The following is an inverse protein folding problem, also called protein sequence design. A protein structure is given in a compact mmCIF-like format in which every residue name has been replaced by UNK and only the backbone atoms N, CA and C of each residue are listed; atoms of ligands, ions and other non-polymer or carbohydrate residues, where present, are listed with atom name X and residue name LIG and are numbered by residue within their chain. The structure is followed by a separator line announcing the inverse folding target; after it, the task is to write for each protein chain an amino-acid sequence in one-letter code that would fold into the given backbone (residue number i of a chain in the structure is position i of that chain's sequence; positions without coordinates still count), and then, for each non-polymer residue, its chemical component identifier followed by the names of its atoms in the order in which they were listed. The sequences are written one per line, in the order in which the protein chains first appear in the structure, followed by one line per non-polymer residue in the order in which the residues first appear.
data_IF_126460070436
#
_entry.id   IF_126460070436
#
_cell.length_a   1.000
_cell.length_b   1.000
_cell.length_c   1.000
_cell.angle_alpha   90.00
_cell.angle_beta   90.00
_cell.angle_gamma   90.00
#
_symmetry.space_group_name_H-M   'P 1'
#
loop_
_entity.id
_entity.type
_entity.pdbx_description
1 polymer ?
#
# COMPACT_ATOMS: atom_id res chain seq x y z
N UNK A 1 -33.49 -56.68 30.93
CA UNK A 1 -33.60 -55.90 29.31
C UNK A 1 -33.41 -54.48 29.54
N UNK A 2 -31.93 -54.88 28.93
CA UNK A 2 -31.32 -53.52 28.12
C UNK A 2 -29.93 -54.14 27.25
N UNK A 3 -30.08 -54.36 25.94
CA UNK A 3 -29.55 -54.64 25.29
C UNK A 3 -29.21 -53.75 24.10
N UNK A 4 -28.10 -53.45 24.03
CA UNK A 4 -27.29 -53.12 22.98
C UNK A 4 -27.75 -52.03 22.18
N UNK A 5 -26.86 -50.98 22.25
CA UNK A 5 -26.52 -49.96 21.32
C UNK A 5 -24.96 -49.42 21.22
N UNK A 6 -24.09 -50.41 21.54
CA UNK A 6 -22.68 -50.17 20.78
C UNK A 6 -22.77 -50.51 19.62
N UNK A 7 -21.89 -49.33 18.83
CA UNK A 7 -21.38 -49.44 17.34
C UNK A 7 -22.48 -48.83 16.17
N UNK A 8 -21.93 -47.63 15.77
CA UNK A 8 -21.63 -46.73 14.31
C UNK A 8 -21.33 -45.75 14.39
N UNK A 9 -19.79 -45.05 15.07
CA UNK A 9 -19.56 -43.86 14.92
C UNK A 9 -17.34 -43.89 14.36
N UNK A 10 -17.20 -44.59 13.87
CA UNK A 10 -15.80 -45.00 13.52
C UNK A 10 -15.33 -45.25 12.42
N UNK A 11 -16.22 -45.07 11.07
CA UNK A 11 -15.81 -45.37 9.72
C UNK A 11 -16.41 -44.49 8.76
N UNK A 12 -15.13 -43.71 7.94
CA UNK A 12 -15.66 -42.58 6.76
C UNK A 12 -15.32 -41.01 7.58
N UNK A 13 -14.35 -40.52 7.89
CA UNK A 13 -13.25 -40.54 6.62
C UNK A 13 -12.07 -39.58 6.84
N UNK A 14 -11.07 -39.81 6.18
CA UNK A 14 -10.15 -39.00 5.90
C UNK A 14 -9.52 -38.48 7.37
N UNK A 15 -8.53 -39.24 7.83
CA UNK A 15 -7.35 -38.54 8.26
C UNK A 15 -6.60 -37.89 7.02
N UNK A 16 -6.77 -37.11 6.79
CA UNK A 16 -5.99 -35.60 6.24
C UNK A 16 -4.92 -35.33 7.32
N UNK A 17 -3.53 -36.45 6.95
CA UNK A 17 -2.63 -35.60 7.87
C UNK A 17 -2.32 -34.42 7.29
N UNK A 18 -1.64 -32.94 8.02
CA UNK A 18 -1.58 -32.04 7.19
C UNK A 18 -0.75 -32.17 6.35
N UNK A 19 -1.03 -32.01 5.74
CA UNK A 19 -0.37 -31.98 4.06
C UNK A 19 1.21 -31.40 4.14
N UNK A 20 1.75 -32.14 4.44
CA UNK A 20 3.58 -31.58 4.51
C UNK A 20 3.72 -30.27 3.33
N UNK A 21 3.74 -29.04 3.48
CA UNK A 21 4.06 -28.02 2.07
C UNK A 21 4.59 -28.61 0.96
N UNK A 22 4.46 -28.80 -0.16
CA UNK A 22 5.45 -29.36 -1.33
C UNK A 22 6.36 -28.16 -1.41
N UNK A 23 7.84 -29.33 -1.74
CA UNK A 23 8.59 -27.73 -1.72
C UNK A 23 8.96 -26.75 -3.47
N UNK A 24 7.10 -26.96 -3.49
CA UNK A 24 6.80 -26.13 -4.76
C UNK A 24 6.04 -25.26 -4.84
N UNK A 25 5.38 -24.73 -3.24
CA UNK A 25 4.66 -23.83 -3.22
C UNK A 25 5.08 -21.95 -3.79
N UNK A 26 4.83 -21.52 -4.22
CA UNK A 26 5.01 -20.32 -4.46
C UNK A 26 5.06 -19.21 -3.08
N UNK A 27 5.74 -18.89 -2.53
CA UNK A 27 5.92 -18.11 -1.35
C UNK A 27 5.30 -16.77 -1.75
N UNK A 28 4.30 -16.04 -1.14
CA UNK A 28 3.94 -14.70 -0.75
C UNK A 28 4.93 -13.99 -0.62
N UNK A 29 5.60 -12.50 -0.91
CA UNK A 29 6.56 -12.12 -1.26
C UNK A 29 5.92 -10.96 0.30
N UNK A 30 7.37 -11.00 0.95
CA UNK A 30 6.90 -10.10 2.37
C UNK A 30 6.87 -8.34 2.00
N UNK A 31 6.05 -7.97 1.92
CA UNK A 31 5.79 -6.59 2.06
C UNK A 31 5.40 -6.64 3.16
N UNK A 32 6.34 -4.82 3.94
CA UNK A 32 6.16 -4.36 5.25
C UNK A 32 4.74 -3.68 4.67
N UNK A 33 4.05 -3.83 6.53
CA UNK A 33 3.04 -3.15 6.46
C UNK A 33 3.11 -1.75 6.20
N UNK A 34 2.51 -0.84 5.65
CA UNK A 34 2.84 0.94 5.27
C UNK A 34 2.18 1.47 6.55
N UNK A 35 3.24 2.93 6.94
CA UNK A 35 2.65 3.04 7.98
C UNK A 35 1.50 4.01 8.13
N UNK A 36 0.57 4.26 6.69
CA UNK A 36 -0.20 4.87 6.24
C UNK A 36 -1.33 4.22 5.23
N UNK A 37 -2.54 4.92 4.80
CA UNK A 37 -3.16 4.20 3.01
C UNK A 37 -3.04 4.90 2.29
N UNK A 38 -1.62 5.99 2.71
CA UNK A 38 -0.79 6.99 1.44
C UNK A 38 -1.84 7.96 1.28
N UNK A 39 -2.91 7.99 1.47
CA UNK A 39 -4.25 9.42 1.23
C UNK A 39 -3.42 10.70 1.07
N UNK A 40 -2.33 10.75 1.70
CA UNK A 40 -2.03 12.13 1.52
C UNK A 40 -1.47 12.10 -0.02
N UNK A 41 -0.05 11.34 0.30
CA UNK A 41 0.57 10.85 -1.29
C UNK A 41 -0.63 11.21 -2.42
N UNK A 42 -1.71 10.55 -2.32
CA UNK A 42 -2.66 10.70 -3.25
C UNK A 42 -3.13 11.86 -3.95
N UNK A 43 -3.43 12.67 -2.88
CA UNK A 43 -4.45 13.85 -2.91
C UNK A 43 -2.95 15.12 -3.01
N UNK A 44 -1.99 14.78 -2.98
CA UNK A 44 -1.03 15.81 -3.52
C UNK A 44 -0.21 15.46 -4.66
N UNK A 45 -0.62 14.66 -5.37
CA UNK A 45 -0.31 14.11 -6.93
C UNK A 45 -0.55 15.40 -7.65
N UNK A 46 0.55 15.55 -8.09
CA UNK A 46 0.75 16.95 -9.28
C UNK A 46 -0.70 16.97 -10.01
N UNK A 47 -1.20 16.05 -10.82
CA UNK A 47 -2.28 15.50 -11.52
C UNK A 47 -3.51 16.05 -11.22
N UNK A 48 -3.45 15.66 -10.15
CA UNK A 48 -5.07 15.92 -8.95
C UNK A 48 -5.07 17.68 -9.34
N UNK A 49 -6.29 18.64 -10.21
CA UNK A 49 -5.96 19.67 -9.73
C UNK A 49 -7.43 19.76 -9.12
N UNK A 50 -8.19 20.91 -8.78
CA UNK A 50 -9.10 21.21 -8.07
C UNK A 50 -10.03 20.86 -8.36
N UNK A 51 -10.53 19.57 -7.64
CA UNK A 51 -11.35 18.76 -8.59
C UNK A 51 -12.95 18.77 -7.95
N UNK A 52 -13.09 19.77 -7.16
CA UNK A 52 -15.28 20.41 -6.80
C UNK A 52 -15.39 21.29 -7.64
N UNK A 53 -16.81 21.35 -8.05
CA UNK A 53 -17.18 22.55 -8.75
C UNK A 53 -17.84 23.61 -8.12
N UNK A 54 -17.86 23.24 -6.35
CA UNK A 54 -17.78 24.17 -5.57
C UNK A 54 -16.96 25.25 -5.13
N UNK A 55 -17.14 26.21 -4.14
CA UNK A 55 -15.95 26.83 -3.88
C UNK A 55 -15.55 26.52 -2.24
N UNK A 56 -16.65 26.11 -1.66
CA UNK A 56 -16.26 24.96 -0.19
C UNK A 56 -16.48 24.02 -0.49
N UNK A 57 -15.94 22.81 0.19
CA UNK A 57 -16.27 21.55 0.23
C UNK A 57 -16.43 21.25 1.08
N UNK A 58 -17.21 20.44 1.36
CA UNK A 58 -18.06 19.67 2.86
C UNK A 58 -17.46 18.43 3.29
N UNK A 59 -17.16 17.53 3.91
CA UNK A 59 -16.65 16.46 3.80
C UNK A 59 -17.08 15.39 3.20
N UNK A 60 -18.47 15.61 3.28
CA UNK A 60 -18.68 14.29 2.14
C UNK A 60 -18.16 14.42 0.75
N UNK A 61 -17.77 15.66 0.50
CA UNK A 61 -16.91 15.91 -1.34
C UNK A 61 -16.18 15.30 -1.35
N UNK A 62 -15.41 15.84 0.01
CA UNK A 62 -14.35 14.99 0.35
C UNK A 62 -13.83 13.63 0.55
N UNK A 63 -14.92 12.99 1.20
CA UNK A 63 -14.95 11.56 1.20
C UNK A 63 -15.02 11.23 -0.09
N UNK A 64 -15.82 11.81 -0.98
CA UNK A 64 -16.18 10.96 -2.56
C UNK A 64 -14.85 11.15 -3.29
N UNK A 65 -13.86 12.44 -2.87
CA UNK A 65 -12.49 12.57 -3.61
C UNK A 65 -11.55 11.51 -3.28
N UNK A 66 -11.77 11.27 -1.63
CA UNK A 66 -10.72 10.34 -1.25
C UNK A 66 -10.97 8.89 -1.45
N UNK A 67 -12.32 8.19 -1.91
CA UNK A 67 -12.47 7.04 -2.48
C UNK A 67 -11.94 6.89 -4.14
N UNK A 68 -12.21 8.19 -5.06
CA UNK A 68 -12.11 8.16 -5.95
C UNK A 68 -10.44 8.38 -6.40
N UNK A 69 -9.75 8.59 -5.33
CA UNK A 69 -8.17 8.67 -5.67
C UNK A 69 -7.39 7.43 -5.08
N UNK A 70 -8.35 6.87 -4.22
CA UNK A 70 -7.79 5.43 -4.21
C UNK A 70 -7.62 4.50 -4.71
N UNK A 71 -9.58 4.33 -5.35
CA UNK A 71 -9.43 3.41 -6.46
C UNK A 71 -8.89 3.80 -7.59
N UNK A 72 -8.38 5.15 -7.69
CA UNK A 72 -7.51 5.32 -9.21
C UNK A 72 -6.01 4.71 -9.03
N UNK A 73 -5.41 4.91 -7.94
CA UNK A 73 -4.17 4.30 -7.56
C UNK A 73 -4.18 2.83 -7.54
N UNK A 74 -5.32 2.58 -6.36
CA UNK A 74 -5.26 0.89 -6.73
C UNK A 74 -5.65 0.16 -8.27
N UNK A 75 -5.94 0.87 -8.98
CA UNK A 75 -6.17 0.24 -10.82
C UNK A 75 -4.84 0.75 -10.88
N UNK A 76 -3.71 1.68 -10.97
CA UNK A 76 -2.27 2.43 -11.61
C UNK A 76 -1.76 0.91 -10.83
N UNK A 77 -1.41 0.69 -9.27
CA UNK A 77 -1.26 -0.48 -9.09
C UNK A 77 -1.33 -1.92 -9.51
N UNK A 78 -2.57 -2.21 -9.67
CA UNK A 78 -2.77 -3.51 -10.68
C UNK A 78 -2.17 -3.41 -11.45
N UNK A 79 -2.28 -2.51 -12.34
CA UNK A 79 -1.56 -2.01 -13.32
C UNK A 79 -0.17 -2.46 -13.91
N UNK A 80 0.59 -1.79 -13.01
CA UNK A 80 2.23 -1.97 -12.51
C UNK A 80 2.28 -3.48 -12.06
N UNK A 81 1.38 -4.23 -11.30
CA UNK A 81 1.78 -5.73 -10.96
C UNK A 81 1.45 -6.47 -12.49
N UNK A 82 0.35 -6.32 -13.07
CA UNK A 82 -0.34 -6.70 -14.28
C UNK A 82 0.66 -6.46 -15.37
N UNK A 83 1.88 -7.14 -15.37
CA UNK A 83 2.82 -7.13 -15.99
C UNK A 83 2.67 -7.15 -17.54
N UNK A 84 1.79 -8.65 -17.37
CA UNK A 84 1.58 -8.99 -18.92
C UNK A 84 0.00 -8.72 -19.86
N UNK A 85 -0.72 -8.03 -18.66
CA UNK A 85 -2.31 -7.09 -19.38
C UNK A 85 -2.74 -8.28 -19.37
N UNK A 86 -3.05 -9.27 -19.21
CA UNK A 86 -3.86 -10.73 -19.17
C UNK A 86 -5.64 -10.46 -18.30
N UNK A 87 -5.29 -9.35 -17.66
CA UNK A 87 -6.37 -8.91 -16.18
C UNK A 87 -6.43 -10.22 -15.19
N UNK A 88 -5.13 -10.65 -15.28
CA UNK A 88 -5.12 -11.67 -14.01
C UNK A 88 -4.10 -11.72 -12.85
N UNK A 89 -3.91 -11.26 -11.76
CA UNK A 89 -2.63 -10.96 -11.25
C UNK A 89 -1.83 -12.29 -10.73
N UNK A 90 -0.93 -12.25 -10.71
CA UNK A 90 -0.06 -13.90 -10.55
C UNK A 90 0.37 -13.58 -9.26
N UNK A 91 1.13 -14.38 -8.26
CA UNK A 91 2.20 -14.47 -7.48
C UNK A 91 3.89 -14.28 -8.01
N UNK A 92 3.87 -14.31 -8.76
CA UNK A 92 4.78 -14.27 -9.92
C UNK A 92 5.06 -12.89 -9.94
N UNK A 93 3.92 -12.21 -10.68
CA UNK A 93 4.22 -10.60 -11.23
C UNK A 93 3.68 -9.83 -9.25
N UNK A 94 3.33 -10.18 -8.43
CA UNK A 94 3.22 -9.78 -7.42
C UNK A 94 5.18 -9.74 -6.75
N UNK A 95 5.67 -11.17 -7.08
CA UNK A 95 7.37 -11.24 -6.38
C UNK A 95 7.60 -10.15 -7.22
N UNK A 96 7.32 -10.04 -8.50
CA UNK A 96 8.62 -9.22 -9.13
C UNK A 96 8.10 -7.66 -9.07
N UNK A 97 6.60 -7.32 -8.83
CA UNK A 97 6.66 -5.86 -8.19
C UNK A 97 7.73 -5.31 -6.98
N UNK A 98 7.52 -6.33 -6.11
CA UNK A 98 7.37 -6.25 -4.66
C UNK A 98 9.23 -5.90 -4.65
N UNK A 99 9.85 -7.03 -5.46
CA UNK A 99 11.30 -6.97 -5.80
C UNK A 99 11.94 -5.87 -6.15
N UNK A 100 11.24 -5.03 -7.04
CA UNK A 100 11.61 -3.79 -7.57
C UNK A 100 11.39 -2.59 -6.86
N UNK A 101 10.60 -2.55 -5.86
CA UNK A 101 10.42 -1.92 -4.99
C UNK A 101 11.29 -2.10 -3.70
N UNK A 102 12.41 -3.00 -3.56
CA UNK A 102 13.02 -3.29 -2.54
C UNK A 102 14.57 -2.32 -3.10
N UNK A 103 14.90 -1.42 -2.58
CA UNK A 103 16.48 -0.44 -2.98
C UNK A 103 17.03 -1.27 -1.86
N UNK A 104 18.17 -1.76 -2.11
CA UNK A 104 19.59 -2.69 -1.35
C UNK A 104 20.17 -1.41 -1.37
N UNK A 105 20.74 -0.75 -0.66
CA UNK A 105 22.40 0.12 -0.42
C UNK A 105 23.43 -1.02 0.26
N UNK A 106 24.47 -0.36 0.25
CA UNK A 106 25.57 -0.38 1.50
C UNK A 106 25.41 -1.01 2.85
N UNK A 107 24.42 0.08 2.86
CA UNK A 107 24.23 0.58 4.52
C UNK A 107 22.72 -0.03 5.05
N UNK A 108 21.56 -0.20 4.33
CA UNK A 108 20.58 -0.40 4.42
C UNK A 108 19.34 -1.34 3.23
N UNK A 109 18.65 -1.84 3.45
CA UNK A 109 17.75 -2.78 3.01
C UNK A 109 16.32 -2.08 2.93
N UNK A 110 15.78 -1.05 1.96
CA UNK A 110 14.43 -0.24 2.19
C UNK A 110 13.64 -0.59 1.27
N UNK A 111 12.47 -0.67 1.49
CA UNK A 111 10.81 -0.53 0.66
C UNK A 111 10.80 0.90 0.34
N UNK A 112 10.27 0.92 -1.30
CA UNK A 112 10.61 2.44 -1.76
C UNK A 112 9.61 1.95 -2.68
N UNK A 113 8.59 1.64 -2.78
CA UNK A 113 7.45 1.29 -3.62
C UNK A 113 7.32 2.75 -4.49
N UNK A 114 6.95 2.19 -5.82
CA UNK A 114 6.09 3.69 -6.57
C UNK A 114 5.18 4.63 -5.40
N UNK A 115 5.10 5.53 -6.11
CA UNK A 115 4.56 6.64 -5.17
C UNK A 115 2.87 6.12 -4.95
N UNK A 116 2.38 6.25 -4.07
CA UNK A 116 1.12 5.75 -3.49
C UNK A 116 0.81 3.97 -3.72
N UNK A 117 1.73 3.14 -4.45
CA UNK A 117 1.03 2.07 -4.51
C UNK A 117 1.26 0.46 -3.27
N UNK A 118 2.33 1.44 -2.18
CA UNK A 118 2.71 0.64 -1.01
C UNK A 118 1.37 -0.56 -0.19
N UNK A 119 0.04 0.56 0.01
CA UNK A 119 -0.88 0.03 0.95
C UNK A 119 -1.39 -0.90 -0.64
N UNK A 120 -1.55 -1.21 -1.82
CA UNK A 120 -2.36 -1.99 -2.74
C UNK A 120 -1.31 -3.08 -2.72
N UNK A 121 -0.01 -3.22 -2.78
CA UNK A 121 1.21 -4.34 -2.75
C UNK A 121 1.02 -5.06 -1.55
N UNK A 122 0.56 -4.09 -0.22
CA UNK A 122 0.90 -4.94 1.05
C UNK A 122 -0.73 -5.66 1.07
N UNK A 123 -1.96 -4.69 0.76
CA UNK A 123 -3.13 -5.99 0.54
C UNK A 123 -3.29 -7.06 -0.41
N UNK A 124 -2.72 -7.12 -1.47
CA UNK A 124 -2.31 -8.10 -2.73
C UNK A 124 -1.49 -9.17 -1.69
N UNK A 125 -0.09 -8.76 -0.98
CA UNK A 125 0.24 -10.00 -0.31
C UNK A 125 -0.80 -10.51 0.65
N UNK A 126 -1.58 -9.68 1.45
CA UNK A 126 -2.22 -10.82 1.98
C UNK A 126 -3.32 -11.25 1.66
N UNK A 127 -4.11 -10.79 0.62
CA UNK A 127 -5.01 -10.93 -0.29
C UNK A 127 -4.12 -12.64 -0.55
N UNK A 128 -3.28 -12.72 -1.08
CA UNK A 128 -2.92 -14.05 -1.86
C UNK A 128 -2.10 -14.82 -0.52
N UNK A 129 -1.67 -14.72 0.58
CA UNK A 129 -1.56 -15.02 1.81
C UNK A 129 -2.70 -15.77 2.28
N UNK A 130 -3.84 -15.62 2.32
CA UNK A 130 -5.40 -16.25 2.61
C UNK A 130 -5.76 -17.36 1.35
N UNK A 131 -5.23 -17.25 0.48
CA UNK A 131 -5.77 -18.22 -0.98
C UNK A 131 -4.85 -19.10 -1.22
N UNK A 132 -5.20 -20.62 -1.10
CA UNK A 132 -4.47 -21.70 -1.38
C UNK A 132 -3.57 -21.51 -2.45
N UNK A 133 -2.37 -21.67 -2.08
CA UNK A 133 -1.00 -21.16 -3.21
C UNK A 133 -0.81 -22.08 -4.15
N UNK A 134 -1.55 -23.07 -4.87
CA UNK A 134 -1.00 -23.62 -5.93
C UNK A 134 -0.68 -22.58 -6.99
N UNK A 135 0.99 -23.13 -7.74
CA UNK A 135 1.30 -22.63 -8.67
C UNK A 135 0.64 -21.78 -9.82
N UNK A 136 -0.68 -21.40 -10.08
CA UNK A 136 -1.74 -20.99 -10.35
C UNK A 136 -2.66 -20.19 -9.60
N UNK A 137 -2.16 -19.82 -8.76
CA UNK A 137 -3.16 -18.75 -7.70
C UNK A 137 -3.24 -17.68 -8.93
N UNK A 138 -4.73 -17.35 -9.00
CA UNK A 138 -4.68 -16.06 -10.37
C UNK A 138 -5.77 -15.34 -9.32
N UNK A 139 -5.64 -13.65 -9.10
CA UNK A 139 -6.21 -12.80 -8.98
C UNK A 139 -7.00 -12.11 -10.08
N UNK A 140 -8.52 -12.46 -10.24
CA UNK A 140 -8.94 -11.28 -11.25
C UNK A 140 -9.00 -9.89 -10.45
N UNK A 141 -8.55 -9.65 -11.43
CA UNK A 141 -8.79 -7.64 -11.26
C UNK A 141 -9.84 -7.11 -10.71
N UNK A 142 -11.10 -7.62 -11.44
CA UNK A 142 -12.24 -7.48 -10.77
C UNK A 142 -12.54 -7.89 -9.22
N UNK A 143 -12.13 -9.42 -8.82
CA UNK A 143 -12.34 -9.12 -7.62
C UNK A 143 -11.55 -8.55 -6.61
N UNK A 144 -10.71 -7.68 -7.38
CA UNK A 144 -9.65 -6.61 -6.47
C UNK A 144 -10.29 -5.31 -5.69
N UNK A 145 -11.55 -5.13 -6.38
CA UNK A 145 -12.35 -4.20 -6.22
C UNK A 145 -13.00 -3.70 -4.57
N UNK A 146 -13.00 -5.63 -4.01
CA UNK A 146 -13.51 -5.78 -3.01
C UNK A 146 -12.21 -5.67 -2.11
N UNK A 147 -10.98 -5.56 -2.53
CA UNK A 147 -9.54 -5.27 -1.65
C UNK A 147 -9.77 -3.54 -1.20
N UNK A 148 -10.04 -3.14 -2.00
CA UNK A 148 -10.28 -1.19 -2.16
C UNK A 148 -11.27 -1.15 -1.57
N UNK A 149 -12.36 -1.98 -1.59
CA UNK A 149 -13.45 -1.00 -0.58
C UNK A 149 -13.53 -1.84 0.39
N UNK A 150 -12.94 -2.94 0.85
CA UNK A 150 -12.33 -3.14 2.67
C UNK A 150 -11.28 -2.11 2.74
N UNK A 151 -10.32 -1.62 2.20
CA UNK A 151 -9.39 -0.73 2.66
C UNK A 151 -10.28 0.62 2.61
N UNK A 152 -10.92 1.22 1.65
CA UNK A 152 -12.21 2.09 2.61
C UNK A 152 -12.88 2.44 3.63
N UNK A 153 -13.33 1.02 4.62
CA UNK A 153 -14.10 0.70 4.88
C UNK A 153 -13.19 0.95 6.53
N UNK A 154 -11.75 0.30 6.01
CA UNK A 154 -11.00 0.11 7.69
C UNK A 154 -10.72 1.34 8.74
N UNK A 155 -10.55 1.09 9.99
CA UNK A 155 -10.47 2.40 10.52
C UNK A 155 -9.45 3.10 10.52
N UNK A 156 -8.31 2.76 10.01
CA UNK A 156 -7.17 3.22 9.91
C UNK A 156 -7.49 4.17 8.51
N UNK A 157 -7.99 3.71 7.50
CA UNK A 157 -8.61 4.77 6.32
C UNK A 157 -9.91 5.85 6.74
N UNK A 158 -10.32 5.82 7.17
CA UNK A 158 -10.80 6.39 8.31
C UNK A 158 -10.44 8.10 8.61
N UNK A 159 -10.09 7.03 10.00
CA UNK A 159 -8.89 8.25 10.67
C UNK A 159 -8.01 8.95 10.07
N UNK A 160 -7.42 8.02 8.54
CA UNK A 160 -6.56 9.02 7.94
C UNK A 160 -7.51 10.00 7.48
N UNK A 161 -7.88 9.58 6.95
CA UNK A 161 -9.31 10.63 5.94
C UNK A 161 -9.88 11.88 7.04
N UNK A 162 -9.97 11.58 7.72
CA UNK A 162 -10.43 12.53 8.75
C UNK A 162 -9.54 13.26 9.92
N UNK A 163 -8.35 12.99 9.60
CA UNK A 163 -7.14 13.46 9.72
C UNK A 163 -7.05 14.82 9.04
N UNK A 164 -7.07 14.25 7.83
CA UNK A 164 -6.34 14.94 6.38
C UNK A 164 -7.74 15.87 6.34
N UNK A 165 -8.48 15.42 6.06
CA UNK A 165 -9.94 16.49 5.96
C UNK A 165 -9.64 17.48 7.14
N UNK A 166 -9.46 17.45 8.50
CA UNK A 166 -9.32 18.35 9.41
C UNK A 166 -8.24 19.09 9.17
N UNK A 167 -7.21 18.64 9.15
CA UNK A 167 -6.33 19.24 8.55
C UNK A 167 -6.29 20.65 7.71
N UNK A 168 -7.01 20.34 6.30
CA UNK A 168 -6.77 21.17 5.20
C UNK A 168 -8.17 21.88 5.76
N UNK A 169 -8.87 21.59 6.80
CA UNK A 169 -9.72 22.66 7.09
C UNK A 169 -9.38 24.05 8.31
N UNK A 170 -8.38 23.11 9.17
CA UNK A 170 -7.90 24.01 10.16
C UNK A 170 -8.27 24.07 11.27
N UNK A 171 -7.46 23.97 12.12
CA UNK A 171 -8.04 23.92 13.66
C UNK A 171 -9.11 25.83 13.83
N UNK A 172 -10.16 24.44 13.98
CA UNK A 172 -10.99 25.54 14.71
C UNK A 172 -12.39 25.95 13.57
N UNK A 173 -12.69 24.70 12.69
CA UNK A 173 -13.86 24.84 11.85
C UNK A 173 -15.12 23.97 13.00
N UNK A 174 -15.23 25.07 14.18
CA UNK A 174 -16.70 24.42 15.19
C UNK A 174 -17.70 25.08 14.64
N UNK A 175 -17.91 24.99 13.24
CA UNK A 175 -19.38 25.43 13.03
C UNK A 175 -20.05 24.31 12.18
N UNK A 176 -20.36 23.20 13.14
CA UNK A 176 -21.10 22.16 12.73
C UNK A 176 -21.38 21.63 11.59
N UNK A 177 -20.61 21.65 10.30
CA UNK A 177 -20.33 21.37 9.11
C UNK A 177 -18.66 20.82 8.62
N UNK A 178 -17.92 21.67 9.11
CA UNK A 178 -16.51 21.43 8.62
C UNK A 178 -16.84 21.57 7.40
N UNK A 179 -16.01 22.63 6.66
CA UNK A 179 -15.40 23.40 5.32
C UNK A 179 -14.43 23.52 5.28
N UNK A 180 -13.78 22.69 3.81
CA UNK A 180 -12.20 24.17 2.91
C UNK A 180 -12.53 24.55 2.41
N UNK A 181 -12.13 25.79 1.75
CA UNK A 181 -12.04 26.62 0.30
C UNK A 181 -10.58 26.12 -0.71
N UNK A 182 -11.09 26.45 -1.89
CA UNK A 182 -9.56 26.43 -2.77
C UNK A 182 -8.59 26.86 -2.37
N UNK A 183 -8.27 27.88 -1.59
CA UNK A 183 -7.06 28.50 -0.98
C UNK A 183 -6.61 27.42 -0.13
N UNK A 184 -7.04 26.75 0.89
CA UNK A 184 -6.58 26.30 2.08
C UNK A 184 -6.76 25.25 1.61
N UNK A 185 -6.74 24.43 0.40
CA UNK A 185 -6.69 22.90 0.11
C UNK A 185 -4.82 23.29 -0.93
N UNK A 186 -5.36 24.55 -1.70
CA UNK A 186 -3.75 24.75 -2.46
C UNK A 186 -2.75 25.02 -1.63
N UNK A 187 -2.94 25.70 -0.67
CA UNK A 187 -1.82 25.97 0.55
C UNK A 187 -1.44 24.36 1.03
N UNK A 188 -2.55 23.12 1.52
CA UNK A 188 -1.96 22.01 1.98
C UNK A 188 -1.22 21.56 1.08
N UNK A 189 -1.93 21.44 -0.04
CA UNK A 189 -0.97 20.52 -0.73
C UNK A 189 0.07 21.12 -1.06
N UNK A 190 0.12 22.30 -1.60
CA UNK A 190 1.54 23.18 -1.52
C UNK A 190 2.58 22.76 -0.65
N UNK A 191 2.54 22.77 0.87
CA UNK A 191 3.10 22.24 1.66
C UNK A 191 3.48 21.00 1.83
N UNK A 192 2.76 19.74 1.26
CA UNK A 192 2.98 18.83 1.74
C UNK A 192 3.82 18.30 -0.09
N UNK A 193 3.54 18.51 -0.37
CA UNK A 193 4.33 18.43 -1.99
C UNK A 193 6.08 19.17 -1.93
N UNK A 194 5.82 19.73 -0.98
CA UNK A 194 7.67 20.29 -0.59
C UNK A 194 8.05 19.70 0.52
N UNK A 195 7.32 18.75 1.19
CA UNK A 195 7.80 18.13 2.09
C UNK A 195 8.51 16.59 1.41
N UNK A 196 7.13 16.11 0.63
CA UNK A 196 7.64 15.03 -0.11
C UNK A 196 8.99 14.54 -0.97
N UNK A 197 9.32 16.12 -1.39
CA UNK A 197 10.54 16.60 -2.58
C UNK A 197 11.59 16.96 -1.19
N UNK A 198 11.36 17.49 0.07
CA UNK A 198 12.91 17.53 1.19
C UNK A 198 12.99 16.53 1.78
N UNK A 199 12.13 16.02 1.95
CA UNK A 199 12.43 14.10 2.13
C UNK A 199 13.35 13.04 1.39
N UNK A 200 12.79 13.56 0.13
CA UNK A 200 13.24 13.14 -1.06
C UNK A 200 14.60 13.65 -1.24
N UNK A 201 15.18 14.34 -1.24
CA UNK A 201 16.67 14.98 -1.57
C UNK A 201 17.32 15.39 -0.31
N UNK A 202 16.85 15.03 1.23
CA UNK A 202 17.50 15.06 2.29
C UNK A 202 18.09 13.57 2.57
N UNK A 203 17.47 12.50 1.56
CA UNK A 203 18.06 10.91 1.48
C UNK A 203 19.28 10.91 0.48
N UNK A 204 18.99 12.12 -0.60
CA UNK A 204 19.97 11.95 -1.79
C UNK A 204 21.09 12.66 -1.03
N UNK A 205 21.08 13.60 -0.13
CA UNK A 205 21.88 14.49 0.23
C UNK A 205 23.15 13.44 1.23
N UNK A 206 22.13 12.63 2.16
CA UNK A 206 22.89 11.37 3.14
C UNK A 206 23.56 10.53 1.94
N UNK A 207 23.10 10.32 1.32
CA UNK A 207 24.00 9.69 0.09
C UNK A 207 24.89 10.38 -0.33
N UNK A 208 24.96 11.62 -0.59
CA UNK A 208 26.65 12.25 -1.26
C UNK A 208 27.82 12.60 -0.20
N UNK A 209 27.01 12.60 1.11
CA UNK A 209 28.25 12.64 2.02
C UNK A 209 28.95 11.41 2.40
N UNK A 210 28.42 10.34 2.52
CA UNK A 210 29.07 9.04 2.81
C UNK A 210 30.23 8.72 1.86
N UNK A 211 29.99 9.38 0.34
CA UNK A 211 30.86 8.94 -0.71
C UNK A 211 32.35 9.90 -0.34
N UNK A 212 31.88 11.26 0.18
CA UNK A 212 33.13 12.44 0.03
C UNK A 212 34.30 12.04 0.98
N UNK A 213 33.72 10.94 2.49
CA UNK A 213 34.77 11.16 3.33
C UNK A 213 36.48 10.00 3.45
N UNK A 214 35.93 9.22 1.98
CA UNK A 214 36.93 8.05 1.89
C UNK A 214 37.76 8.21 0.66
N UNK A 215 38.40 9.37 0.43
CA UNK A 215 39.66 9.42 -0.65
C UNK A 215 40.54 10.79 0.20
N UNK A 216 41.36 10.86 1.42
CA UNK A 216 42.24 11.51 1.57
C UNK A 216 43.28 10.62 2.57
N UNK A 217 42.95 9.72 2.36
CA UNK A 217 44.14 9.14 3.67
C UNK A 217 44.64 8.19 3.60
N UNK A 218 45.66 7.85 2.41
CA UNK A 218 45.62 6.83 1.93
C UNK A 218 46.86 6.70 0.65
N UNK A 219 47.78 8.20 1.02
CA UNK A 219 49.15 7.96 0.37
C UNK A 219 50.45 8.54 1.09
N UNK A 220 50.84 7.51 1.98
CA UNK A 220 51.93 6.71 2.20
C UNK A 220 52.74 5.69 1.53
N UNK A 221 53.16 6.63 0.48
CA UNK A 221 54.48 5.01 -0.13
C UNK A 221 55.37 5.53 -0.38
N UNK A 222 56.06 5.02 1.20
CA UNK A 222 58.04 5.29 0.95
C UNK A 222 58.40 3.92 0.24
N UNK A 223 59.15 4.37 -0.95
CA UNK A 223 60.55 3.62 -1.30
C UNK A 223 61.20 4.79 -2.42
#
# INVERSE_FOLDING_TARGET
MLESLVCLACVLGVSSKPRQPKASYVKVPQVPEPPSCGLAELLTKPTLSWPFETTDVAEAQFVGLAATVVREAAHGAWAYVDANQDGHLGIEELSKAVSESWVTSKASKRFQPKAGSWPFLYALAEEFGTKDLSRSARLDVSAMEELVDKLLRSVKFLDERRALFDEVAGDGVGDEEGTFSRPLWEAWRSAHQNESSAWAACVEAHHHDINTVNIADGLGVEN
#
